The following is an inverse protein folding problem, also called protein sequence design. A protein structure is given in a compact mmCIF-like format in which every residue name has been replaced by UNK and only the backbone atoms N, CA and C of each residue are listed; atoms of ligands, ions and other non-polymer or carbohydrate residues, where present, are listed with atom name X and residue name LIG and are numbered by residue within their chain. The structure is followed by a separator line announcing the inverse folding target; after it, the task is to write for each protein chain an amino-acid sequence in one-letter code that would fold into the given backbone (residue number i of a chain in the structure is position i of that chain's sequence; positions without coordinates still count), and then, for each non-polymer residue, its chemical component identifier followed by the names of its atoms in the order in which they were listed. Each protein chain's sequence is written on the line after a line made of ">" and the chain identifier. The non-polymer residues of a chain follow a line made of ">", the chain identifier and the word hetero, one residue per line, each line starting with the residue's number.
data_IF_107280471306
#
_entry.id   IF_107280471306
#
_cell.length_a   1.000
_cell.length_b   1.000
_cell.length_c   1.000
_cell.angle_alpha   90.00
_cell.angle_beta   90.00
_cell.angle_gamma   90.00
#
_symmetry.space_group_name_H-M   'P 1'
#
loop_
_entity.id
_entity.type
_entity.pdbx_description
1 polymer ?
#
# COMPACT_ATOMS: atom_id res chain seq x y z
N UNK A 1 28.19 -9.75 -11.36
CA UNK A 1 28.54 -8.90 -12.57
C UNK A 1 27.48 -10.17 -13.71
N UNK A 2 26.55 -9.15 -14.25
CA UNK A 2 25.26 -10.36 -14.53
C UNK A 2 25.86 -10.11 -16.39
N UNK A 3 26.36 -11.26 -16.66
CA UNK A 3 27.18 -11.51 -18.43
C UNK A 3 25.77 -11.62 -19.51
N UNK A 4 25.86 -11.05 -20.60
CA UNK A 4 25.26 -11.23 -21.30
C UNK A 4 24.94 -12.61 -22.03
N UNK A 5 23.76 -13.12 -22.68
CA UNK A 5 23.72 -14.74 -22.64
C UNK A 5 23.57 -15.28 -21.52
N UNK A 6 23.97 -14.99 -20.22
CA UNK A 6 23.91 -15.49 -18.91
C UNK A 6 22.33 -16.00 -18.75
N UNK A 7 22.33 -17.00 -17.58
CA UNK A 7 20.67 -17.29 -16.72
C UNK A 7 20.69 -16.72 -16.03
N UNK A 8 21.68 -15.48 -15.12
CA UNK A 8 21.04 -14.19 -14.58
C UNK A 8 20.35 -13.08 -15.19
N UNK A 9 20.77 -12.93 -16.42
CA UNK A 9 20.21 -11.98 -17.31
C UNK A 9 18.59 -12.35 -17.89
N UNK A 10 18.80 -13.69 -18.13
CA UNK A 10 17.39 -14.24 -18.32
C UNK A 10 16.48 -13.97 -16.99
N UNK A 11 17.29 -14.23 -16.12
CA UNK A 11 16.18 -14.14 -14.73
C UNK A 11 16.04 -12.36 -14.44
N UNK A 12 16.74 -11.84 -14.60
CA UNK A 12 16.59 -10.18 -14.73
C UNK A 12 15.45 -9.76 -15.72
N UNK A 13 15.37 -10.33 -16.69
CA UNK A 13 14.60 -10.06 -18.11
C UNK A 13 13.06 -10.34 -17.16
N UNK A 14 13.42 -11.49 -17.14
CA UNK A 14 11.46 -12.22 -16.10
C UNK A 14 11.05 -11.80 -15.54
N UNK A 15 11.95 -10.61 -14.47
CA UNK A 15 11.83 -9.91 -13.17
C UNK A 15 11.26 -8.76 -13.73
N UNK A 16 11.55 -8.13 -14.96
CA UNK A 16 11.33 -6.70 -14.91
C UNK A 16 9.96 -7.48 -15.73
N UNK A 17 9.57 -8.29 -16.73
CA UNK A 17 8.42 -8.73 -17.23
C UNK A 17 7.57 -8.77 -15.83
N UNK A 18 7.78 -9.36 -15.39
CA UNK A 18 6.83 -9.90 -14.11
C UNK A 18 6.48 -8.19 -13.48
N UNK A 19 7.52 -7.67 -13.06
CA UNK A 19 7.35 -6.17 -12.38
C UNK A 19 6.43 -5.33 -12.87
N UNK A 20 6.45 -5.35 -14.48
CA UNK A 20 5.82 -4.47 -15.01
C UNK A 20 4.14 -5.20 -15.22
N UNK A 21 3.83 -6.42 -14.90
CA UNK A 21 2.42 -6.56 -14.83
C UNK A 21 1.95 -6.05 -12.96
N UNK A 22 3.40 -6.03 -12.33
CA UNK A 22 2.88 -6.11 -10.97
C UNK A 22 2.54 -4.45 -10.28
N UNK A 23 3.28 -3.80 -11.38
CA UNK A 23 3.04 -2.39 -11.18
C UNK A 23 1.43 -1.58 -11.54
N UNK A 24 1.22 -2.57 -12.59
CA UNK A 24 -0.02 -2.13 -12.43
C UNK A 24 -1.25 -2.43 -11.62
N UNK A 25 -1.08 -3.34 -11.20
CA UNK A 25 -2.25 -4.23 -10.14
C UNK A 25 -1.73 -3.65 -8.57
N UNK A 26 -0.82 -2.96 -7.99
CA UNK A 26 -0.12 -2.07 -7.25
C UNK A 26 -0.36 -0.64 -7.49
N UNK A 27 -0.81 -0.48 -8.53
CA UNK A 27 -1.70 1.18 -9.05
C UNK A 27 -2.61 1.07 -8.70
N UNK A 28 -3.17 0.05 -8.69
CA UNK A 28 -4.69 0.32 -8.37
C UNK A 28 -5.26 -0.13 -7.14
N UNK A 29 -4.69 -0.98 -6.42
CA UNK A 29 -4.17 -1.05 -4.52
C UNK A 29 -4.01 0.37 -4.53
N UNK A 30 -2.89 1.32 -5.00
CA UNK A 30 -2.70 2.66 -4.35
C UNK A 30 -4.28 3.22 -4.77
N UNK A 31 -4.81 3.20 -5.77
CA UNK A 31 -5.86 4.21 -5.70
C UNK A 31 -7.08 4.20 -4.61
N UNK A 32 -6.84 2.46 -3.98
CA UNK A 32 -7.90 2.06 -3.25
C UNK A 32 -7.72 2.65 -1.99
N UNK A 33 -6.02 2.61 -1.42
CA UNK A 33 -5.92 3.55 -0.51
C UNK A 33 -6.10 5.12 -0.66
N UNK A 34 -5.90 5.59 -1.54
CA UNK A 34 -6.10 6.91 -1.87
C UNK A 34 -7.77 7.35 -1.45
N UNK A 35 -8.52 6.50 -2.14
CA UNK A 35 -9.86 6.57 -2.22
C UNK A 35 -10.21 6.53 -0.49
N UNK A 36 -9.36 5.68 0.41
CA UNK A 36 -10.10 5.60 1.56
C UNK A 36 -9.18 6.60 2.74
N UNK A 37 -8.29 7.30 2.18
CA UNK A 37 -7.20 8.38 2.89
C UNK A 37 -8.31 9.95 2.35
N UNK A 38 -9.07 9.74 1.32
CA UNK A 38 -9.63 10.94 0.85
C UNK A 38 -11.34 11.26 1.39
N UNK A 39 -11.28 9.30 1.84
CA UNK A 39 -12.74 9.71 3.05
C UNK A 39 -13.89 9.29 1.92
N UNK A 40 -13.93 8.52 0.95
CA UNK A 40 -14.32 8.28 -0.39
C UNK A 40 -14.58 6.84 0.38
N UNK A 41 -13.88 5.94 0.65
CA UNK A 41 -14.47 4.91 1.52
C UNK A 41 -13.85 4.61 3.04
N UNK A 42 -14.62 3.69 3.82
CA UNK A 42 -14.60 3.70 5.21
C UNK A 42 -12.80 3.31 5.14
N UNK A 43 -12.24 3.83 6.32
CA UNK A 43 -10.78 3.74 6.79
C UNK A 43 -11.13 2.49 7.87
N UNK A 44 -10.11 1.49 7.88
CA UNK A 44 -10.24 -0.02 8.98
C UNK A 44 -8.78 0.43 9.30
N UNK A 45 -8.75 -0.27 10.34
CA UNK A 45 -7.16 -0.88 10.68
C UNK A 45 -6.25 -1.83 9.42
N UNK A 46 -7.15 -2.85 9.51
CA UNK A 46 -7.07 -3.86 8.44
C UNK A 46 -6.00 -3.15 7.10
N UNK A 47 -7.14 -2.20 6.37
CA UNK A 47 -6.27 -1.61 5.17
C UNK A 47 -4.95 -0.73 5.42
N UNK A 48 -5.14 0.18 6.28
CA UNK A 48 -3.67 0.57 7.12
C UNK A 48 -2.62 -0.63 7.14
N UNK A 49 -2.98 -1.61 7.94
CA UNK A 49 -2.00 -3.06 7.75
C UNK A 49 -1.26 -3.45 6.68
N UNK A 50 -2.90 -3.48 5.39
CA UNK A 50 -2.58 -3.86 3.99
C UNK A 50 -1.44 -2.75 3.23
N UNK A 51 -1.78 -1.35 3.51
CA UNK A 51 -1.16 -0.59 2.83
C UNK A 51 0.00 -0.58 2.83
N UNK A 52 0.65 -0.75 4.62
CA UNK A 52 1.97 -0.95 4.93
C UNK A 52 2.70 -2.12 4.48
N UNK A 53 1.87 -3.23 4.25
CA UNK A 53 2.55 -4.43 3.63
C UNK A 53 2.73 -4.57 2.02
N UNK A 54 1.74 -3.50 1.41
CA UNK A 54 1.48 -3.59 -0.21
C UNK A 54 3.43 -2.56 -0.11
N UNK A 55 3.17 -1.47 0.57
CA UNK A 55 4.57 -0.55 0.49
C UNK A 55 5.62 -1.06 0.60
N UNK A 56 5.91 -2.27 1.81
CA UNK A 56 6.89 -3.00 2.10
C UNK A 56 7.39 -3.99 1.23
N UNK A 57 6.66 -4.68 0.23
CA UNK A 57 6.53 -5.45 -1.41
C UNK A 57 7.31 -4.92 -2.00
N UNK A 58 6.55 -3.25 -1.84
CA UNK A 58 7.18 -2.21 -3.55
C UNK A 58 8.94 -1.79 -2.99
N UNK A 59 8.90 -1.83 -2.09
CA UNK A 59 10.07 -1.66 -1.38
C UNK A 59 11.45 -2.46 -1.79
N UNK A 60 11.10 -3.60 -1.35
CA UNK A 60 11.89 -4.93 -1.34
C UNK A 60 11.75 -5.28 -3.20
N UNK A 61 11.24 -4.92 -3.98
CA UNK A 61 11.35 -5.38 -5.37
C UNK A 61 12.10 -3.61 -5.81
N UNK A 62 12.07 -2.66 -5.46
CA UNK A 62 13.00 -1.55 -5.84
C UNK A 62 14.18 -1.71 -5.67
N UNK A 63 14.61 -2.47 -4.10
CA UNK A 63 15.70 -2.89 -4.01
C UNK A 63 16.79 -3.39 -4.63
N UNK A 64 16.08 -4.83 -5.08
CA UNK A 64 16.30 -5.70 -6.30
C UNK A 64 16.61 -5.15 -7.30
N UNK A 65 15.77 -3.69 -7.93
CA UNK A 65 15.95 -3.58 -9.32
C UNK A 65 17.24 -2.71 -8.98
N UNK A 66 17.94 -2.38 -7.80
CA UNK A 66 18.98 -1.31 -7.68
C UNK A 66 20.08 -2.51 -8.41
N UNK A 67 19.78 -3.29 -7.25
CA UNK A 67 20.99 -4.70 -6.75
C UNK A 67 21.30 -5.23 -8.40
N UNK A 68 19.98 -5.60 -9.56
CA UNK A 68 20.22 -5.97 -10.59
C UNK A 68 21.29 -4.83 -11.34
N UNK A 69 20.51 -3.82 -11.75
CA UNK A 69 21.28 -2.38 -12.38
C UNK A 69 22.91 -2.47 -11.85
N UNK A 70 23.45 -2.73 -10.63
CA UNK A 70 24.73 -2.80 -10.14
C UNK A 70 25.41 -3.52 -10.82
N UNK A 71 24.39 -4.91 -10.42
CA UNK A 71 25.33 -5.73 -11.31
C UNK A 71 25.77 -6.28 -12.86
N UNK A 72 24.75 -5.58 -13.78
CA UNK A 72 24.94 -4.92 -14.82
C UNK A 72 26.29 -4.45 -15.17
N UNK A 73 26.96 -5.11 -16.52
CA UNK A 73 28.12 -3.91 -17.19
C UNK A 73 27.67 -2.82 -17.59
N UNK A 74 28.70 -1.78 -17.65
CA UNK A 74 28.26 -0.47 -18.20
C UNK A 74 28.01 -0.48 -19.61
N UNK A 75 26.56 0.67 -19.76
CA UNK A 75 26.06 0.34 -21.21
C UNK A 75 24.85 -1.05 -21.43
N UNK A 76 24.59 -1.72 -20.66
CA UNK A 76 23.74 -2.96 -20.73
C UNK A 76 22.28 -2.19 -20.94
N UNK A 77 21.90 -2.77 -22.07
CA UNK A 77 20.46 -2.61 -22.10
C UNK A 77 19.57 -2.40 -21.10
N UNK A 78 19.04 -3.39 -20.60
CA UNK A 78 18.38 -4.31 -19.18
C UNK A 78 18.70 -2.39 -18.06
N UNK A 79 20.09 -2.05 -17.87
CA UNK A 79 19.77 -0.68 -16.59
C UNK A 79 18.59 0.13 -17.04
N UNK A 80 18.64 0.57 -18.53
CA UNK A 80 17.54 1.75 -18.42
C UNK A 80 16.33 1.20 -18.28
N UNK A 81 15.94 -0.20 -18.17
CA UNK A 81 14.04 -0.38 -18.03
C UNK A 81 14.54 -1.34 -16.62
N UNK A 82 15.65 -1.22 -15.38
CA UNK A 82 15.49 -1.49 -14.08
C UNK A 82 15.58 -0.09 -13.55
N UNK A 83 16.47 1.07 -14.05
CA UNK A 83 15.87 2.29 -13.31
C UNK A 83 14.84 2.75 -13.57
N UNK A 84 13.95 2.70 -14.45
CA UNK A 84 12.60 3.02 -14.94
C UNK A 84 11.73 2.28 -13.85
N UNK A 85 11.79 1.57 -13.65
CA UNK A 85 10.74 0.17 -12.80
C UNK A 85 11.08 0.67 -11.81
N UNK A 86 12.78 0.65 -11.11
CA UNK A 86 12.69 1.17 -9.57
C UNK A 86 12.37 2.46 -9.25
N UNK A 87 12.61 3.36 -10.25
CA UNK A 87 12.37 4.98 -10.04
C UNK A 87 10.62 4.77 -9.99
N UNK A 88 9.43 3.91 -10.41
CA UNK A 88 8.06 4.53 -10.14
C UNK A 88 7.96 3.32 -9.31
N UNK A 89 8.21 2.53 -8.71
CA UNK A 89 8.48 1.38 -7.27
C UNK A 89 8.45 2.14 -6.59
N UNK A 90 9.76 2.96 -6.39
CA UNK A 90 9.77 4.11 -5.07
C UNK A 90 8.61 5.33 -4.94
N UNK A 91 8.32 5.65 -6.54
CA UNK A 91 7.28 6.75 -6.39
C UNK A 91 5.96 6.06 -5.99
N UNK A 92 6.02 4.93 -5.90
CA UNK A 92 4.26 4.14 -5.34
C UNK A 92 4.15 3.96 -4.30
N UNK A 93 5.38 3.15 -3.67
CA UNK A 93 5.60 3.36 -2.52
C UNK A 93 5.80 4.98 -1.56
N UNK A 94 6.16 5.86 -2.07
CA UNK A 94 5.75 6.90 -1.41
C UNK A 94 4.59 7.27 -1.39
N UNK A 95 3.59 6.92 -2.57
CA UNK A 95 2.39 7.60 -2.87
C UNK A 95 1.60 6.99 -1.46
N UNK A 96 1.80 5.70 -1.61
CA UNK A 96 1.09 4.82 -1.00
C UNK A 96 1.29 5.24 0.54
N UNK A 97 2.57 5.87 1.23
CA UNK A 97 2.81 5.91 2.03
C UNK A 97 2.07 7.33 2.98
N UNK A 98 1.94 8.10 2.03
CA UNK A 98 1.06 9.47 2.37
C UNK A 98 -0.78 9.58 2.40
N UNK A 99 -0.86 7.90 1.51
CA UNK A 99 -2.17 7.65 2.07
C UNK A 99 -2.51 6.79 3.03
N UNK A 100 -1.19 6.14 3.48
CA UNK A 100 -1.64 5.44 4.56
C UNK A 100 -1.35 6.47 6.20
N UNK A 101 -0.44 7.23 6.07
CA UNK A 101 -0.25 8.28 7.64
C UNK A 101 -1.60 8.94 6.97
N UNK A 102 -2.38 9.57 5.96
CA UNK A 102 -3.69 10.20 5.93
C UNK A 102 -4.68 9.11 6.41
N UNK A 103 -4.89 7.78 6.52
CA UNK A 103 -6.17 6.78 7.00
C UNK A 103 -5.60 6.97 8.35
N UNK A 104 -4.93 7.37 9.68
CA UNK A 104 -4.24 6.83 10.99
C UNK A 104 -5.73 7.44 11.79
N UNK A 105 -5.66 9.31 11.31
CA UNK A 105 -6.50 9.82 12.25
C UNK A 105 -8.17 9.73 11.57
N UNK A 106 -8.37 8.90 10.50
CA UNK A 106 -9.67 8.79 10.04
C UNK A 106 -10.01 7.23 10.77
N UNK A 107 -9.27 6.32 10.87
CA UNK A 107 -9.77 5.41 11.78
C UNK A 107 -10.11 5.84 13.29
N UNK A 108 -9.50 6.59 13.75
CA UNK A 108 -9.43 7.13 15.05
C UNK A 108 -10.91 7.55 15.35
N UNK A 109 -10.99 8.65 14.36
CA UNK A 109 -12.37 9.29 14.18
C UNK A 109 -13.61 8.33 14.13
N UNK A 110 -13.42 7.16 13.47
CA UNK A 110 -14.51 6.37 13.25
C UNK A 110 -14.80 5.45 14.20
N UNK A 111 -14.14 5.27 15.17
CA UNK A 111 -14.22 4.68 16.30
C UNK A 111 -14.73 5.39 17.54
N UNK A 112 -14.22 6.87 17.57
CA UNK A 112 -14.60 7.33 18.49
C UNK A 112 -16.66 7.70 17.83
N UNK A 113 -16.95 7.99 16.80
CA UNK A 113 -18.11 8.41 16.10
C UNK A 113 -18.91 6.76 16.59
N UNK A 114 -18.49 5.63 16.65
CA UNK A 114 -18.92 4.10 16.71
C UNK A 114 -19.33 4.07 18.43
N UNK A 115 -18.47 4.68 19.37
CA UNK A 115 -18.44 4.85 20.83
C UNK A 115 -19.50 5.54 21.28
N UNK A 116 -19.90 6.81 20.55
CA UNK A 116 -20.69 7.67 20.88
C UNK A 116 -22.35 7.22 20.20
N UNK A 117 -22.04 6.50 19.13
CA UNK A 117 -23.46 5.36 19.07
C UNK A 117 -23.88 4.53 19.59
N UNK A 118 -22.92 3.69 20.17
CA UNK A 118 -23.08 2.61 21.35
C UNK A 118 -23.78 3.53 22.41
N UNK A 119 -22.86 4.25 23.18
CA UNK A 119 -23.23 4.70 24.23
C UNK A 119 -24.98 5.33 24.25
N UNK A 120 -25.43 6.41 22.83
CA UNK A 120 -26.70 6.68 23.01
C UNK A 120 -27.67 5.40 22.67
N UNK A 121 -27.25 4.66 22.08
CA UNK A 121 -28.07 3.18 22.36
C UNK A 121 -28.00 3.11 23.40
N UNK A 122 -27.25 2.44 24.03
CA UNK A 122 -27.55 2.12 25.54
C UNK A 122 -27.84 2.86 26.51
N UNK A 123 -27.83 4.51 26.61
CA UNK A 123 -28.83 5.26 27.36
C UNK A 123 -30.23 5.14 26.70
N UNK A 124 -30.66 4.87 25.49
CA UNK A 124 -32.42 4.83 25.05
C UNK A 124 -32.75 3.53 25.50
N UNK A 125 -31.77 2.07 25.85
CA UNK A 125 -32.44 1.17 26.39
C UNK A 125 -32.70 1.32 27.66
N UNK A 126 -31.52 2.05 28.92
CA UNK A 126 -31.89 2.45 29.86
C UNK A 126 -33.38 3.19 30.59
N UNK A 127 -33.03 4.14 29.21
CA UNK A 127 -34.30 5.25 29.49
C UNK A 127 -35.35 4.68 29.20
N UNK A 128 -35.46 3.35 29.07
CA UNK A 128 -36.79 2.58 28.30
C UNK A 128 -36.95 1.65 29.39
N UNK A 129 -36.47 1.57 30.18
CA UNK A 129 -36.51 0.67 31.28
C UNK A 129 -36.76 1.07 32.57
N UNK A 130 -37.08 2.16 32.67
CA UNK A 130 -37.65 2.99 34.48
C UNK A 130 -39.13 2.79 33.87
N UNK A 131 -39.94 1.77 34.84
CA UNK A 131 -40.91 1.74 35.05
C UNK A 131 -41.17 2.92 36.23
N UNK A 132 -41.90 4.18 36.15
CA UNK A 132 -42.61 4.92 36.71
C UNK A 132 -42.92 4.44 37.85
N UNK A 133 -42.63 4.68 39.17
CA UNK A 133 -43.02 4.25 40.51
C UNK A 133 -45.06 4.85 40.23
N UNK A 134 -45.58 3.70 40.74
CA UNK A 134 -46.99 3.98 40.41
C UNK A 134 -47.45 3.98 42.14
#
# INVERSE_FOLDING_TARGET
>A
MIARGSRDEDHARHHIIRLQGLIARWNEDADSYRNVARGHAPATGWMLEEADRTRVAIREEADLCDTLSENLPPGHELWGELLRIETALYALSSSIAVSAEAMGPRIEQSRDIAGLKYLVGELRKNARLEPLPG
#
